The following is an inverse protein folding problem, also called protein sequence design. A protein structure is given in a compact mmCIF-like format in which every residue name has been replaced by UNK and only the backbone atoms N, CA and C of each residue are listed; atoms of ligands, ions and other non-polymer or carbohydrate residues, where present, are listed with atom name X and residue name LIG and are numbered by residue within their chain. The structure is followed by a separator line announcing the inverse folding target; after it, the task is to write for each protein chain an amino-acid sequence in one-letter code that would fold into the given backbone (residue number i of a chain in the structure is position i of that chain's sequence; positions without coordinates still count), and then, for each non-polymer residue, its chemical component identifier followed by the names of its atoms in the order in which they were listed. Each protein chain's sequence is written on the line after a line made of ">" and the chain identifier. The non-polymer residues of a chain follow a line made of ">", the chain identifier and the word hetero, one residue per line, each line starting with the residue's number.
data_IF_954160383447
#
_entry.id   IF_954160383447
#
_cell.length_a   1.000
_cell.length_b   1.000
_cell.length_c   1.000
_cell.angle_alpha   90.00
_cell.angle_beta   90.00
_cell.angle_gamma   90.00
#
_symmetry.space_group_name_H-M   'P 1'
#
loop_
_entity.id
_entity.type
_entity.pdbx_description
1 polymer ?
#
# COMPACT_ATOMS: atom_id res chain seq x y z
N UNK A 1 -8.30 4.23 -1.23
CA UNK A 1 -8.61 4.82 -0.36
C UNK A 1 -8.10 6.58 -1.03
N UNK A 2 -8.86 7.62 -1.76
CA UNK A 2 -8.12 8.68 -1.50
C UNK A 2 -8.56 9.97 -0.94
N UNK A 3 -6.81 10.60 -0.46
CA UNK A 3 -6.84 11.27 0.29
C UNK A 3 -7.07 12.43 -0.40
N UNK A 4 -7.88 13.44 0.03
CA UNK A 4 -8.20 14.85 -0.49
C UNK A 4 -8.27 16.21 0.85
N UNK A 5 -8.24 16.90 0.08
CA UNK A 5 -8.58 18.58 1.08
C UNK A 5 -9.61 19.06 -0.43
N UNK A 6 -10.61 18.97 0.57
CA UNK A 6 -11.89 20.39 -0.39
C UNK A 6 -12.33 19.18 -1.53
N UNK A 7 -11.91 19.51 -2.38
CA UNK A 7 -12.57 18.99 -3.59
C UNK A 7 -11.23 18.21 -4.09
N UNK A 8 -9.98 18.42 -4.33
CA UNK A 8 -8.98 18.24 -4.68
C UNK A 8 -8.55 16.91 -3.96
N UNK A 9 -8.15 15.34 -4.50
CA UNK A 9 -7.16 14.65 -4.66
C UNK A 9 -5.84 14.90 -4.63
N UNK A 10 -4.73 14.86 -3.27
CA UNK A 10 -3.63 14.42 -3.23
C UNK A 10 -3.00 13.00 -3.59
N UNK A 11 -3.88 12.17 -3.09
CA UNK A 11 -2.61 10.65 -3.17
C UNK A 11 -3.66 9.82 -3.28
N UNK A 12 -3.89 8.58 -3.89
CA UNK A 12 -4.56 7.25 -4.17
C UNK A 12 -3.79 6.53 -3.19
N UNK A 13 -4.34 6.18 -2.12
CA UNK A 13 -3.94 5.02 -1.39
C UNK A 13 -4.13 3.97 -1.51
N UNK A 14 -3.55 2.83 -1.90
CA UNK A 14 -3.64 1.14 -2.21
C UNK A 14 -3.40 0.71 -0.80
N UNK A 15 -4.23 -0.64 -0.65
CA UNK A 15 -3.84 -1.20 0.47
C UNK A 15 -4.24 -2.95 0.16
N UNK A 16 -3.01 -3.48 0.18
CA UNK A 16 -2.86 -4.95 0.04
C UNK A 16 -2.73 -6.09 1.37
N UNK A 17 -3.76 -6.07 1.37
CA UNK A 17 -3.46 -7.31 2.68
C UNK A 17 -3.06 -8.77 2.05
N UNK A 18 -2.02 -9.12 3.15
CA UNK A 18 -1.08 -10.37 2.79
C UNK A 18 -1.11 -11.03 4.15
N UNK A 19 -1.89 -12.29 4.06
CA UNK A 19 -1.73 -13.20 4.95
C UNK A 19 -0.38 -14.40 5.06
N UNK A 20 -0.29 -14.44 3.25
CA UNK A 20 0.78 -15.50 3.28
C UNK A 20 2.14 -14.20 2.57
N UNK A 21 3.07 -14.81 2.53
CA UNK A 21 4.35 -13.86 1.75
C UNK A 21 3.95 -14.33 0.33
N UNK A 22 3.58 -12.78 -0.23
CA UNK A 22 3.82 -13.22 -1.96
C UNK A 22 4.91 -12.94 -2.77
N UNK A 23 5.79 -13.61 -3.18
CA UNK A 23 7.22 -13.42 -3.14
C UNK A 23 7.65 -12.85 -4.28
N UNK A 24 6.40 -12.24 -5.38
CA UNK A 24 6.54 -11.35 -6.58
C UNK A 24 5.66 -10.21 -6.39
N UNK A 25 5.56 -9.71 -4.69
CA UNK A 25 4.67 -8.50 -4.02
C UNK A 25 5.41 -7.29 -5.21
N UNK A 26 6.77 -6.86 -5.44
CA UNK A 26 7.09 -5.65 -6.04
C UNK A 26 6.64 -5.65 -7.36
N UNK A 27 6.07 -6.67 -8.11
CA UNK A 27 5.66 -6.58 -9.51
C UNK A 27 4.11 -6.60 -9.57
N UNK A 28 3.54 -7.23 -8.49
CA UNK A 28 2.12 -7.06 -8.31
C UNK A 28 1.61 -5.57 -8.15
N UNK A 29 2.75 -4.86 -7.18
CA UNK A 29 2.44 -3.70 -6.56
C UNK A 29 2.52 -2.53 -7.80
N UNK A 30 3.88 -2.72 -8.67
CA UNK A 30 4.11 -1.79 -9.75
C UNK A 30 2.84 -1.79 -10.72
N UNK A 31 2.17 -3.25 -10.88
CA UNK A 31 1.13 -3.56 -11.71
C UNK A 31 -0.10 -2.70 -11.48
N UNK A 32 -0.48 -2.41 -10.12
CA UNK A 32 -1.68 -1.69 -9.59
C UNK A 32 -1.07 -0.25 -9.70
N UNK A 33 -0.13 0.00 -9.08
CA UNK A 33 0.02 1.43 -9.53
C UNK A 33 0.10 1.85 -10.96
N UNK A 34 0.92 1.06 -12.03
CA UNK A 34 0.53 1.66 -13.28
C UNK A 34 -0.65 1.43 -14.14
N UNK A 35 -1.77 0.82 -13.41
CA UNK A 35 -3.24 0.76 -13.72
C UNK A 35 -4.04 2.14 -13.59
N UNK A 36 -3.35 1.85 -12.24
CA UNK A 36 -4.21 3.58 -11.64
C UNK A 36 -3.66 4.53 -11.92
N UNK A 37 -2.27 4.67 -13.17
CA UNK A 37 -1.81 5.77 -13.19
C UNK A 37 -2.54 5.26 -15.43
N UNK A 38 -2.88 4.68 -15.47
CA UNK A 38 -3.14 4.79 -16.71
C UNK A 38 -4.44 4.98 -17.23
N UNK A 39 -5.00 5.00 -15.88
CA UNK A 39 -6.39 5.02 -15.77
C UNK A 39 -6.41 6.54 -15.77
N UNK A 40 -5.88 7.58 -14.94
CA UNK A 40 -5.86 8.63 -14.60
C UNK A 40 -5.88 9.20 -16.27
N UNK A 41 -4.11 9.20 -16.91
CA UNK A 41 -4.07 9.88 -18.40
C UNK A 41 -5.68 9.38 -18.89
N UNK A 42 -6.32 8.13 -19.21
CA UNK A 42 -7.45 7.86 -20.02
C UNK A 42 -8.30 8.78 -19.45
N UNK A 43 -8.37 9.27 -18.25
CA UNK A 43 -9.95 9.64 -17.90
C UNK A 43 -9.43 11.57 -18.43
N UNK A 44 -8.35 11.76 -18.50
CA UNK A 44 -8.08 12.71 -18.49
C UNK A 44 -8.07 13.52 -20.03
N UNK A 45 -7.59 12.50 -20.98
CA UNK A 45 -7.85 12.41 -22.42
C UNK A 45 -9.21 12.10 -22.66
N UNK A 46 -10.20 11.21 -21.98
CA UNK A 46 -11.79 11.44 -22.02
C UNK A 46 -12.19 12.72 -22.04
N UNK A 47 -12.14 13.48 -20.72
CA UNK A 47 -12.48 14.71 -20.34
C UNK A 47 -11.90 16.08 -21.64
N UNK A 48 -10.94 15.99 -21.99
CA UNK A 48 -10.50 16.90 -23.34
C UNK A 48 -11.24 16.70 -24.49
N UNK A 49 -11.54 15.32 -24.72
CA UNK A 49 -12.21 14.99 -25.80
C UNK A 49 -13.66 15.43 -26.02
N UNK A 50 -14.60 15.24 -24.64
CA UNK A 50 -16.16 15.73 -24.15
C UNK A 50 -15.87 16.92 -24.21
N UNK A 51 -15.48 17.29 -23.98
CA UNK A 51 -15.08 18.99 -23.61
C UNK A 51 -14.77 20.10 -25.00
N UNK A 52 -14.26 19.33 -25.85
CA UNK A 52 -14.17 19.84 -27.37
C UNK A 52 -12.91 20.48 -27.30
N UNK A 53 -12.10 19.95 -26.42
CA UNK A 53 -10.57 21.18 -26.00
C UNK A 53 -9.73 20.67 -27.21
N UNK A 54 -8.72 21.02 -27.74
CA UNK A 54 -8.11 20.65 -28.99
C UNK A 54 -6.24 21.18 -28.21
N UNK A 55 -5.86 20.21 -28.41
CA UNK A 55 -4.77 20.46 -27.95
C UNK A 55 -3.94 21.74 -28.81
N UNK A 56 -3.01 21.90 -28.15
CA UNK A 56 -2.40 23.11 -28.30
C UNK A 56 -0.60 23.21 -29.18
N UNK A 57 -0.99 21.87 -29.58
CA UNK A 57 0.41 21.27 -29.90
C UNK A 57 0.15 19.55 -30.22
N UNK A 58 0.77 19.31 -31.39
CA UNK A 58 0.69 17.76 -32.47
C UNK A 58 0.24 16.89 -31.13
N UNK A 59 1.53 16.58 -30.39
CA UNK A 59 1.94 16.21 -29.25
C UNK A 59 0.58 15.77 -28.15
N UNK A 60 0.21 17.13 -28.23
CA UNK A 60 -0.98 16.90 -27.11
C UNK A 60 -2.01 16.38 -27.78
N UNK A 61 -2.45 16.57 -29.15
CA UNK A 61 -3.42 16.35 -29.67
C UNK A 61 -3.66 14.87 -29.96
N UNK A 62 -1.96 14.25 -30.16
CA UNK A 62 -2.39 12.37 -30.15
C UNK A 62 -2.62 11.58 -28.73
N UNK A 63 -1.49 12.64 -27.82
CA UNK A 63 -1.67 11.55 -26.56
C UNK A 63 -3.01 11.51 -25.59
N UNK A 64 -3.81 12.95 -26.53
CA UNK A 64 -4.75 13.74 -25.43
C UNK A 64 -4.63 13.88 -24.26
N UNK A 65 -3.24 13.92 -23.77
CA UNK A 65 -3.11 14.63 -22.28
C UNK A 65 -1.73 15.61 -22.73
N UNK A 66 -2.38 17.00 -21.96
CA UNK A 66 -1.78 18.18 -22.15
C UNK A 66 -0.71 18.50 -21.06
N UNK A 67 0.37 19.93 -21.79
CA UNK A 67 1.46 19.87 -20.85
C UNK A 67 1.14 20.09 -19.41
N UNK A 68 0.38 20.81 -18.99
CA UNK A 68 -0.10 21.50 -17.84
C UNK A 68 -1.20 20.17 -17.26
N UNK A 69 -1.41 19.37 -17.94
CA UNK A 69 -2.23 18.18 -16.97
C UNK A 69 -1.39 17.38 -15.98
N UNK A 70 -1.42 17.07 -14.54
CA UNK A 70 -1.44 16.30 -13.49
C UNK A 70 -2.15 15.01 -13.46
N UNK A 71 -1.19 14.34 -12.33
CA UNK A 71 -1.92 13.09 -11.84
C UNK A 71 -1.68 13.14 -10.97
N UNK A 72 -2.64 12.53 -9.84
CA UNK A 72 -2.45 12.26 -8.81
C UNK A 72 -1.41 11.16 -8.10
N UNK A 73 -0.35 11.49 -6.75
CA UNK A 73 0.09 9.98 -6.85
C UNK A 73 -0.30 9.04 -6.40
N UNK A 74 -0.08 7.82 -6.63
CA UNK A 74 -0.30 6.56 -6.32
C UNK A 74 0.63 5.92 -5.48
N UNK A 75 0.28 5.37 -4.15
CA UNK A 75 1.11 4.79 -3.06
C UNK A 75 0.00 3.26 -2.58
N UNK A 76 0.87 2.17 -2.82
CA UNK A 76 0.26 1.21 -2.21
C UNK A 76 0.95 0.33 -0.85
N UNK A 77 0.15 0.47 0.08
CA UNK A 77 0.93 0.18 1.25
C UNK A 77 0.58 -1.60 1.02
N UNK A 78 1.49 -2.09 1.25
CA UNK A 78 1.28 -3.62 1.97
C UNK A 78 1.37 -4.18 3.27
N UNK A 79 -0.23 -4.75 3.94
CA UNK A 79 -0.31 -5.26 5.02
C UNK A 79 0.28 -6.20 5.17
N UNK A 80 1.34 -6.74 6.27
CA UNK A 80 1.42 -8.27 6.27
C UNK A 80 0.53 -8.68 7.68
N UNK A 81 -0.26 -9.38 7.79
CA UNK A 81 -0.94 -10.06 9.08
C UNK A 81 -0.39 -11.58 9.12
N UNK A 82 0.22 -12.02 8.30
CA UNK A 82 1.45 -13.42 8.84
C UNK A 82 2.14 -13.37 10.07
N UNK A 83 1.93 -14.25 11.28
CA UNK A 83 2.50 -14.51 12.46
C UNK A 83 4.16 -14.40 11.79
N UNK A 84 4.23 -14.85 10.70
CA UNK A 84 5.53 -15.01 10.48
C UNK A 84 6.54 -13.67 10.28
N UNK A 85 7.75 -13.14 10.32
CA UNK A 85 8.04 -12.25 9.54
C UNK A 85 8.09 -12.06 7.92
N UNK A 86 7.98 -11.07 7.50
CA UNK A 86 8.23 -11.26 6.20
C UNK A 86 9.34 -11.21 5.41
N UNK A 87 9.83 -12.13 4.79
CA UNK A 87 11.49 -12.44 4.43
C UNK A 87 11.09 -12.56 2.82
N UNK A 88 10.05 -12.11 2.07
CA UNK A 88 10.50 -12.14 0.62
C UNK A 88 10.61 -10.76 0.07
N UNK A 89 10.80 -10.08 -1.04
CA UNK A 89 11.44 -9.15 -2.13
C UNK A 89 11.15 -8.11 -1.37
N UNK A 90 11.72 -6.74 -0.95
CA UNK A 90 11.22 -5.46 -0.70
C UNK A 90 11.39 -4.46 -1.83
N UNK A 91 12.11 -4.71 -3.53
CA UNK A 91 12.39 -4.12 -4.24
C UNK A 91 12.00 -5.33 -5.70
N UNK A 92 12.08 -4.63 -6.23
CA UNK A 92 11.69 -5.17 -8.26
C UNK A 92 13.26 -5.66 -8.22
N UNK A 93 14.59 -4.80 -7.94
CA UNK A 93 15.97 -4.71 -7.87
C UNK A 93 16.50 -6.65 -7.37
N UNK A 94 15.63 -6.84 -6.22
CA UNK A 94 15.92 -7.46 -5.51
C UNK A 94 15.81 -9.04 -6.07
N UNK A 95 14.53 -8.68 -7.03
CA UNK A 95 14.05 -10.21 -7.56
C UNK A 95 14.87 -10.20 -8.60
N UNK A 96 15.37 -9.25 -9.43
CA UNK A 96 16.30 -9.48 -10.75
C UNK A 96 17.28 -10.36 -10.70
N UNK A 97 17.37 -11.51 -11.81
CA UNK A 97 18.38 -12.06 -11.93
C UNK A 97 19.59 -12.18 -12.11
N UNK A 98 20.07 -11.05 -12.77
CA UNK A 98 21.52 -10.05 -12.97
C UNK A 98 21.56 -9.09 -11.52
N UNK A 99 22.96 -9.05 -10.69
CA UNK A 99 23.69 -8.46 -10.01
C UNK A 99 24.41 -6.84 -10.41
N UNK A 100 24.09 -6.99 -11.41
CA UNK A 100 25.24 -6.08 -12.73
C UNK A 100 24.83 -4.77 -12.34
N UNK A 101 25.07 -3.66 -10.91
CA UNK A 101 24.50 -2.48 -10.99
C UNK A 101 24.78 -1.71 -12.24
N UNK A 102 25.73 -1.58 -13.17
CA UNK A 102 25.78 -0.96 -14.39
C UNK A 102 24.66 -1.18 -15.88
N UNK A 103 23.78 -2.42 -15.26
CA UNK A 103 22.19 -2.92 -15.63
C UNK A 103 21.40 -1.96 -14.91
N UNK A 104 21.89 -2.24 -13.68
CA UNK A 104 20.30 -2.27 -12.66
C UNK A 104 20.42 -0.51 -12.52
N UNK A 105 21.62 0.14 -13.05
CA UNK A 105 21.21 1.79 -13.22
C UNK A 105 20.14 1.79 -14.76
N UNK A 106 19.65 1.24 -14.94
CA UNK A 106 19.12 1.21 -16.49
C UNK A 106 17.35 0.92 -16.02
N UNK A 107 17.26 -0.11 -15.44
CA UNK A 107 16.36 -0.79 -14.53
C UNK A 107 15.59 0.36 -13.36
N UNK A 108 14.38 1.12 -13.51
CA UNK A 108 13.89 1.85 -12.79
C UNK A 108 13.27 0.67 -11.56
N UNK A 109 14.02 1.02 -10.28
CA UNK A 109 13.47 0.09 -8.70
C UNK A 109 12.26 0.35 -8.37
N UNK A 110 11.51 -0.56 -7.90
CA UNK A 110 10.14 -0.23 -7.57
C UNK A 110 10.08 -0.93 -6.11
N UNK A 111 9.86 0.06 -5.24
CA UNK A 111 9.90 -0.64 -3.53
C UNK A 111 8.65 -0.57 -3.10
N UNK A 112 8.17 -1.82 -2.35
CA UNK A 112 7.06 -1.86 -1.65
C UNK A 112 7.12 -1.03 -0.38
N UNK A 113 5.85 -0.58 0.11
CA UNK A 113 5.71 -0.32 1.23
C UNK A 113 5.28 -0.95 1.92
N UNK A 114 5.83 -2.06 3.61
CA UNK A 114 5.65 -2.81 3.82
C UNK A 114 5.20 -2.29 5.12
N UNK A 115 4.05 -2.80 5.87
CA UNK A 115 4.05 -2.60 7.26
C UNK A 115 3.65 -4.11 7.49
N UNK A 116 5.34 -4.54 8.75
CA UNK A 116 5.31 -6.01 8.79
C UNK A 116 4.97 -5.90 10.41
N UNK A 117 4.01 -6.20 11.22
CA UNK A 117 3.94 -6.22 13.01
C UNK A 117 4.65 -6.76 13.73
N UNK A 118 5.23 -7.94 13.00
CA UNK A 118 6.48 -8.75 13.39
C UNK A 118 7.47 -7.09 13.83
N UNK A 119 7.66 -6.87 12.98
CA UNK A 119 8.94 -5.66 13.09
C UNK A 119 8.87 -4.43 13.34
N UNK A 120 7.57 -4.42 14.04
CA UNK A 120 6.60 -2.83 14.23
C UNK A 120 7.83 -2.28 15.68
N UNK A 121 8.09 -1.26 16.03
CA UNK A 121 8.77 -1.06 17.73
C UNK A 121 7.26 -0.83 18.49
N UNK A 122 7.30 -0.51 19.84
CA UNK A 122 5.72 -0.39 20.17
C UNK A 122 5.51 1.08 20.18
N UNK A 123 6.42 1.64 19.85
CA UNK A 123 5.92 3.36 19.83
C UNK A 123 5.33 3.78 18.41
N UNK A 124 6.12 2.87 17.38
CA UNK A 124 4.87 2.41 16.08
C UNK A 124 3.78 2.03 15.98
N UNK A 125 3.73 1.29 17.13
CA UNK A 125 2.40 0.78 17.12
C UNK A 125 1.64 1.91 18.08
N UNK A 126 2.11 2.72 18.99
CA UNK A 126 1.05 3.95 19.44
C UNK A 126 1.10 5.29 18.27
N UNK A 127 1.68 5.02 17.22
CA UNK A 127 0.98 6.01 16.22
C UNK A 127 -0.34 6.00 15.57
N UNK A 128 -0.77 4.52 15.80
CA UNK A 128 -1.81 4.20 14.98
C UNK A 128 -2.96 4.59 16.55
N UNK A 129 -3.61 5.35 15.60
CA UNK A 129 -4.98 5.86 16.43
C UNK A 129 -5.83 5.50 16.86
N UNK A 130 -6.47 4.21 15.79
CA UNK A 130 -7.57 3.53 15.24
C UNK A 130 -7.76 1.87 15.61
N UNK A 131 -8.93 1.36 15.96
CA UNK A 131 -8.57 -0.02 16.09
C UNK A 131 -7.86 -1.58 15.46
N UNK A 132 -7.31 -0.44 13.93
CA UNK A 132 -6.20 -1.13 13.24
C UNK A 132 -4.83 -1.24 14.39
N UNK A 133 -4.49 -0.59 15.48
CA UNK A 133 -3.46 -0.58 16.86
C UNK A 133 -3.94 -1.91 17.06
N UNK A 134 -5.11 -2.07 17.78
CA UNK A 134 -5.24 -3.59 18.82
C UNK A 134 -5.17 -4.18 17.41
N UNK A 135 -5.60 -4.68 15.92
CA UNK A 135 -5.90 -5.45 15.15
C UNK A 135 -4.10 -6.10 15.13
N UNK A 136 -3.34 -4.98 14.70
CA UNK A 136 -1.34 -4.78 14.33
C UNK A 136 -0.89 -5.30 15.75
N UNK A 137 -1.33 -5.16 16.78
CA UNK A 137 -0.69 -5.73 18.20
C UNK A 137 -1.23 -6.87 18.33
N UNK A 138 -2.50 -7.47 18.31
CA UNK A 138 -2.90 -9.08 18.43
C UNK A 138 -1.46 -9.87 17.60
N UNK A 139 -1.62 -9.61 16.14
CA UNK A 139 -0.54 -10.33 15.27
C UNK A 139 0.67 -10.57 15.59
N UNK A 140 1.62 -9.26 16.15
CA UNK A 140 2.58 -8.81 16.36
C UNK A 140 2.94 -9.53 17.42
N UNK A 141 2.00 -10.21 18.53
CA UNK A 141 2.03 -10.61 19.89
C UNK A 141 1.64 -12.02 19.86
N UNK A 142 0.59 -12.51 18.38
CA UNK A 142 0.41 -13.65 18.83
C UNK A 142 1.17 -15.24 18.84
N UNK A 143 2.22 -14.85 18.84
CA UNK A 143 2.84 -16.31 19.47
C UNK A 143 3.60 -16.40 20.72
N UNK A 144 3.72 -15.49 20.99
CA UNK A 144 4.31 -14.84 22.54
C UNK A 144 2.47 -14.86 23.60
N UNK A 145 1.91 -15.66 24.23
CA UNK A 145 0.74 -15.68 24.82
C UNK A 145 1.14 -15.20 25.77
N UNK A 146 2.73 -14.51 26.29
CA UNK A 146 2.91 -13.72 27.97
C UNK A 146 2.74 -12.57 27.43
N UNK A 147 3.60 -11.99 26.29
CA UNK A 147 3.65 -10.43 25.79
C UNK A 147 2.11 -10.42 25.05
N UNK A 148 1.41 -11.23 24.40
CA UNK A 148 -0.07 -11.11 24.32
C UNK A 148 -0.77 -10.82 25.17
N UNK A 149 -0.91 -11.64 26.35
CA UNK A 149 -1.50 -11.24 27.56
C UNK A 149 -1.37 -9.75 28.00
N UNK A 150 -0.17 -9.64 28.01
CA UNK A 150 0.24 -8.47 28.84
C UNK A 150 -0.37 -6.89 27.99
N UNK A 151 -0.37 -7.15 26.60
CA UNK A 151 -0.51 -6.21 25.76
C UNK A 151 -2.19 -5.96 25.69
N UNK A 152 -3.37 -7.06 25.98
CA UNK A 152 -4.33 -7.29 25.93
C UNK A 152 -5.05 -6.50 27.12
N UNK A 153 -4.32 -6.82 28.32
CA UNK A 153 -4.45 -6.41 29.80
C UNK A 153 -4.12 -4.85 29.57
N UNK A 154 -3.56 -4.88 29.04
CA UNK A 154 -2.86 -2.91 29.26
C UNK A 154 -4.05 -2.19 27.66
N UNK A 155 -4.53 -3.00 27.04
CA UNK A 155 -5.74 -2.44 26.33
C UNK A 155 -7.34 -3.03 26.15
N UNK A 156 -7.77 -2.64 27.20
CA UNK A 156 -9.02 -2.69 27.55
C UNK A 156 -10.01 -2.49 26.84
N UNK A 157 -9.83 -1.23 25.31
CA UNK A 157 -10.29 -0.59 24.61
C UNK A 157 -10.66 -2.02 23.62
N UNK A 158 -9.88 -2.97 23.42
CA UNK A 158 -10.02 -3.96 22.66
C UNK A 158 -11.06 -5.17 22.91
N UNK A 159 -11.03 -5.67 24.35
CA UNK A 159 -12.47 -6.01 24.47
C UNK A 159 -13.83 -5.54 24.39
N UNK A 160 -14.24 -4.06 24.07
CA UNK A 160 -14.93 -3.33 23.79
C UNK A 160 -15.66 -3.36 22.26
N UNK A 161 -14.21 -3.03 21.46
CA UNK A 161 -14.56 -2.92 20.24
C UNK A 161 -15.11 -4.39 19.32
N UNK A 162 -16.19 -4.54 19.13
CA UNK A 162 -16.74 -5.96 18.05
C UNK A 162 -15.74 -5.82 16.74
N UNK A 163 -15.59 -4.71 16.44
CA UNK A 163 -15.17 -4.33 14.72
C UNK A 163 -13.73 -5.18 14.90
N UNK A 164 -12.60 -4.55 15.77
CA UNK A 164 -11.45 -5.12 15.58
C UNK A 164 -11.23 -7.27 16.57
N UNK A 165 -11.88 -7.37 17.09
CA UNK A 165 -12.40 -8.90 17.51
C UNK A 165 -12.79 -9.78 16.36
N UNK A 166 -13.46 -8.86 15.48
CA UNK A 166 -14.02 -9.76 14.18
C UNK A 166 -13.34 -9.57 12.92
N UNK A 167 -12.24 -8.70 12.98
CA UNK A 167 -10.80 -8.88 11.96
C UNK A 167 -9.99 -9.64 12.86
N UNK A 168 -9.75 -9.76 13.68
CA UNK A 168 -8.68 -10.87 14.46
C UNK A 168 -8.97 -11.95 14.24
N UNK A 169 -10.00 -12.51 14.42
CA UNK A 169 -11.18 -13.51 13.94
C UNK A 169 -11.02 -13.85 12.18
N UNK A 170 -11.12 -13.05 11.59
CA UNK A 170 -11.22 -13.46 10.23
C UNK A 170 -9.55 -13.43 9.66
N UNK A 171 -8.46 -12.68 10.23
CA UNK A 171 -7.52 -13.08 10.01
C UNK A 171 -6.61 -14.48 10.74
N UNK A 172 -7.39 -14.35 11.53
CA UNK A 172 -6.28 -15.81 12.22
C UNK A 172 -7.18 -16.95 12.16
N UNK A 173 -8.52 -17.00 11.16
CA UNK A 173 -8.71 -18.22 10.85
C UNK A 173 -9.54 -19.05 12.47
N UNK A 174 -9.51 -18.13 13.76
CA UNK A 174 -10.17 -18.45 14.90
C UNK A 174 -11.88 -18.12 15.18
#
# INVERSE_FOLDING_TARGET
>A
VIKQDGEAAYILLGIENQTDIHYAMPVRNIIYDALQYGKQVADIAAKHRTNGSKGHSRGEYLSGFYKDDKITPVITLVLHFGANEWDGPLSLHEMMAVKNESLLNFVQDYQIHLIDPAKLSKEDLEKFSTSLREVIGYIKYSKDKKRLTEFLTDNPRMLMESNAARVIKAVTNT
#
